data_IF_500507023525
#
_entry.id   IF_500507023525
#
_cell.length_a   1.000
_cell.length_b   1.000
_cell.length_c   1.000
_cell.angle_alpha   90.00
_cell.angle_beta   90.00
_cell.angle_gamma   90.00
#
_symmetry.space_group_name_H-M   'P 1'
#
loop_
_entity.id
_entity.type
_entity.pdbx_description
1 polymer ?
#
# COMPACT_ATOMS: atom_id res chain seq x y z
N UNK A 1 0.18 -19.59 -25.90
CA UNK A 1 1.49 -19.03 -25.30
C UNK A 1 0.50 -17.60 -24.56
N UNK A 2 0.91 -17.40 -23.89
CA UNK A 2 1.44 -16.57 -22.66
C UNK A 2 1.47 -14.73 -23.26
N UNK A 3 0.66 -14.08 -23.36
CA UNK A 3 0.85 -12.28 -24.13
C UNK A 3 1.80 -12.13 -22.65
N UNK A 4 3.15 -12.08 -23.02
CA UNK A 4 4.24 -11.56 -22.17
C UNK A 4 4.16 -9.72 -21.86
N UNK A 5 3.52 -9.39 -22.85
CA UNK A 5 3.62 -8.11 -23.33
C UNK A 5 2.66 -7.01 -22.16
N UNK A 6 3.35 -6.36 -21.81
CA UNK A 6 3.31 -5.16 -20.84
C UNK A 6 2.19 -3.76 -21.38
N UNK A 7 1.22 -3.90 -20.17
CA UNK A 7 0.48 -2.32 -20.91
C UNK A 7 1.18 -1.38 -20.16
N UNK A 8 1.22 -0.17 -20.75
CA UNK A 8 1.72 1.12 -19.67
C UNK A 8 0.59 2.36 -20.15
N UNK A 9 -0.66 2.25 -18.88
CA UNK A 9 -1.78 3.38 -18.67
C UNK A 9 -1.24 4.79 -18.89
N UNK A 10 0.28 5.31 -18.80
CA UNK A 10 0.67 6.25 -18.20
C UNK A 10 0.71 6.86 -19.88
N UNK A 11 1.49 6.12 -20.83
CA UNK A 11 1.59 6.47 -22.01
C UNK A 11 0.65 7.34 -22.79
N UNK A 12 0.81 8.43 -22.89
CA UNK A 12 -0.07 9.47 -23.84
C UNK A 12 -1.36 8.99 -23.12
N UNK A 13 -1.54 9.44 -21.50
CA UNK A 13 -2.38 9.57 -20.40
C UNK A 13 -3.04 8.43 -20.71
N UNK A 14 -3.02 7.04 -21.50
CA UNK A 14 -4.24 6.59 -21.11
C UNK A 14 -4.90 5.93 -19.97
N UNK A 15 -4.36 6.10 -19.15
CA UNK A 15 -5.06 6.01 -17.78
C UNK A 15 -6.15 6.64 -17.10
N UNK A 16 -7.00 7.85 -18.02
CA UNK A 16 -7.93 8.71 -17.84
C UNK A 16 -8.75 7.94 -19.26
N UNK A 17 -8.52 7.04 -19.71
CA UNK A 17 -9.60 6.85 -20.89
C UNK A 17 -10.55 5.53 -20.36
N UNK A 18 -11.59 5.19 -20.83
CA UNK A 18 -12.21 3.97 -20.09
C UNK A 18 -11.65 2.47 -21.03
N UNK A 19 -10.26 2.31 -20.23
CA UNK A 19 -9.75 1.15 -20.64
C UNK A 19 -9.51 0.09 -19.65
N UNK A 20 -9.44 -1.03 -19.89
CA UNK A 20 -8.88 -2.11 -18.87
C UNK A 20 -7.95 -1.57 -18.17
N UNK A 21 -7.92 -1.62 -17.08
CA UNK A 21 -6.76 -1.35 -16.13
C UNK A 21 -5.51 -2.16 -16.29
N UNK A 22 -6.01 -3.49 -16.19
CA UNK A 22 -4.00 -4.24 -16.17
C UNK A 22 -4.30 -4.50 -18.04
N UNK A 23 -4.71 -4.61 -19.24
CA UNK A 23 -4.71 -5.04 -20.39
C UNK A 23 -4.73 -3.86 -21.55
N UNK A 24 -5.28 -3.01 -20.91
CA UNK A 24 -5.40 -1.68 -22.12
C UNK A 24 -6.42 -1.55 -22.96
N UNK A 25 -7.30 -2.71 -23.09
CA UNK A 25 -8.66 -2.61 -23.86
C UNK A 25 -9.90 -1.84 -23.71
N UNK A 26 -10.12 -1.52 -24.74
CA UNK A 26 -11.16 -0.48 -24.39
C UNK A 26 -12.18 -1.35 -24.03
N UNK A 27 -12.93 -0.71 -22.77
CA UNK A 27 -14.35 -1.25 -21.76
C UNK A 27 -15.64 -0.34 -22.23
N UNK A 28 -16.85 -1.16 -22.28
CA UNK A 28 -18.42 -0.39 -21.87
C UNK A 28 -18.23 0.14 -20.78
N UNK A 29 -18.54 1.18 -20.12
CA UNK A 29 -18.66 2.27 -19.20
C UNK A 29 -19.18 0.81 -17.98
N UNK A 30 -19.78 0.00 -18.47
CA UNK A 30 -20.57 -0.90 -17.50
C UNK A 30 -19.84 -2.02 -17.19
N UNK A 31 -18.64 -2.51 -17.69
CA UNK A 31 -17.29 -3.37 -17.58
C UNK A 31 -16.26 -2.38 -16.70
N UNK A 32 -16.84 -2.62 -14.84
CA UNK A 32 -16.13 -2.37 -13.85
C UNK A 32 -16.43 -2.92 -13.37
N UNK A 33 -15.30 -3.40 -12.30
CA UNK A 33 -15.08 -3.80 -10.77
C UNK A 33 -14.85 -2.70 -9.41
N UNK A 34 -15.25 -3.46 -8.22
CA UNK A 34 -14.97 -2.70 -7.47
C UNK A 34 -13.50 -2.73 -7.12
N UNK A 35 -13.37 -1.19 -6.38
CA UNK A 35 -11.62 -1.59 -5.98
C UNK A 35 -11.80 -2.37 -4.66
N UNK A 36 -12.49 -2.07 -3.84
CA UNK A 36 -12.42 -2.92 -2.76
C UNK A 36 -13.33 -3.95 -2.86
N UNK A 37 -13.01 -5.38 -3.02
CA UNK A 37 -13.65 -6.53 -2.67
C UNK A 37 -14.58 -6.59 -2.51
N UNK A 38 -16.08 -7.25 -2.94
CA UNK A 38 -17.46 -7.81 -2.63
C UNK A 38 -17.28 -8.35 -1.21
N UNK A 39 -16.27 -9.13 -1.26
CA UNK A 39 -15.79 -10.01 0.00
C UNK A 39 -15.61 -9.29 0.96
N UNK A 40 -14.62 -8.03 1.21
CA UNK A 40 -14.26 -7.14 1.77
C UNK A 40 -15.24 -6.65 2.77
N UNK A 41 -15.76 -5.72 1.54
CA UNK A 41 -17.04 -4.77 1.41
C UNK A 41 -18.19 -5.74 2.26
N UNK A 42 -18.88 -6.70 2.40
CA UNK A 42 -19.60 -7.41 2.23
C UNK A 42 -19.43 -7.58 4.17
N UNK A 43 -17.91 -8.41 4.70
CA UNK A 43 -17.83 -8.91 5.58
C UNK A 43 -17.47 -7.19 6.83
N UNK A 44 -17.46 -6.37 6.11
CA UNK A 44 -17.30 -5.15 7.30
C UNK A 44 -18.36 -4.22 6.82
N UNK A 45 -19.61 -4.71 6.48
CA UNK A 45 -19.94 -3.52 5.83
C UNK A 45 -19.86 -2.30 5.44
N UNK A 46 -19.08 -2.27 4.19
CA UNK A 46 -18.55 -0.86 3.96
C UNK A 46 -19.29 -0.44 3.13
N UNK A 47 -20.12 -0.93 2.31
CA UNK A 47 -20.65 -0.67 0.72
C UNK A 47 -20.92 1.11 1.10
N UNK A 48 -21.89 0.98 1.79
CA UNK A 48 -22.32 2.14 2.49
C UNK A 48 -21.68 3.67 3.26
N UNK A 49 -20.53 2.57 3.34
CA UNK A 49 -19.48 3.96 4.35
C UNK A 49 -18.69 5.10 3.64
N UNK A 50 -18.30 6.15 3.94
CA UNK A 50 -18.14 7.02 3.27
C UNK A 50 -16.44 6.85 3.00
N UNK A 51 -15.32 7.58 2.24
CA UNK A 51 -14.52 7.85 2.24
C UNK A 51 -14.44 8.77 1.57
N UNK A 52 -12.98 9.50 1.98
CA UNK A 52 -13.16 10.73 1.77
C UNK A 52 -11.68 11.41 0.72
N UNK A 53 -11.63 11.37 -0.40
CA UNK A 53 -10.55 11.54 -1.31
C UNK A 53 -9.95 12.84 -1.29
N UNK A 54 -8.63 13.18 -2.10
CA UNK A 54 -7.59 14.17 -1.96
C UNK A 54 -8.51 15.39 -2.57
N UNK A 55 -9.06 15.06 -3.33
CA UNK A 55 -10.14 16.36 -4.39
C UNK A 55 -11.32 16.95 -3.05
N UNK A 56 -11.39 16.07 -1.72
CA UNK A 56 -12.32 16.95 -1.13
C UNK A 56 -13.93 16.05 -1.32
N UNK A 57 -13.90 15.13 -2.00
CA UNK A 57 -15.20 14.54 -2.80
C UNK A 57 -15.37 13.93 -2.14
N UNK A 58 -16.32 13.31 -1.58
CA UNK A 58 -17.05 12.08 -0.50
C UNK A 58 -17.53 11.33 -1.01
N UNK A 59 -17.06 9.99 -1.49
CA UNK A 59 -17.58 8.72 -2.20
C UNK A 59 -17.92 7.71 -1.34
N UNK A 60 -18.93 6.66 -1.62
CA UNK A 60 -18.82 5.54 -0.85
C UNK A 60 -17.95 4.56 -1.13
N UNK A 61 -17.39 3.32 -0.61
CA UNK A 61 -17.06 2.27 -1.12
C UNK A 61 -17.21 1.62 -2.30
N UNK A 62 -19.25 1.46 -2.61
CA UNK A 62 -19.35 0.81 -3.67
C UNK A 62 -19.67 1.73 -4.79
N UNK A 63 -19.13 2.65 -4.88
CA UNK A 63 -18.83 3.58 -6.25
C UNK A 63 -17.58 4.16 -6.18
N UNK A 64 -16.39 2.97 -5.48
CA UNK A 64 -15.35 3.36 -6.12
C UNK A 64 -15.17 1.66 -6.94
N UNK A 65 -14.88 2.43 -8.07
CA UNK A 65 -14.65 1.38 -9.44
C UNK A 65 -13.59 1.72 -10.49
N UNK A 66 -13.38 0.20 -10.82
CA UNK A 66 -12.05 0.11 -11.91
C UNK A 66 -12.45 -0.02 -13.04
N UNK A 67 -12.24 0.13 -14.29
CA UNK A 67 -12.62 -0.05 -15.67
C UNK A 67 -11.87 -1.89 -15.77
N UNK A 68 -12.74 -2.43 -16.37
CA UNK A 68 -11.75 -4.17 -15.93
C UNK A 68 -12.66 -4.57 -17.06
N UNK A 69 -12.03 -5.68 -18.25
CA UNK A 69 -12.35 -6.41 -19.00
C UNK A 69 -12.87 -7.94 -18.26
N UNK A 70 -13.61 -8.04 -19.10
CA UNK A 70 -14.60 -9.61 -18.55
C UNK A 70 -12.97 -10.85 -18.73
N UNK A 71 -12.51 -10.54 -19.31
CA UNK A 71 -11.27 -11.50 -19.43
C UNK A 71 -10.44 -11.31 -18.59
N UNK A 72 -9.88 -10.13 -18.32
CA UNK A 72 -8.95 -9.93 -17.49
C UNK A 72 -9.45 -10.22 -15.93
N UNK A 73 -10.69 -9.42 -15.47
CA UNK A 73 -11.54 -10.08 -14.23
C UNK A 73 -11.29 -11.56 -13.86
N UNK A 74 -11.69 -12.46 -15.29
CA UNK A 74 -12.06 -13.93 -14.51
C UNK A 74 -10.59 -14.47 -14.35
N UNK A 75 -10.06 -14.07 -15.87
CA UNK A 75 -8.53 -15.12 -15.39
C UNK A 75 -7.50 -14.71 -14.51
N UNK A 76 -7.49 -13.54 -14.02
CA UNK A 76 -6.22 -12.65 -13.53
C UNK A 76 -6.75 -12.43 -11.94
N UNK A 77 -7.88 -11.77 -12.16
CA UNK A 77 -8.22 -10.60 -10.50
C UNK A 77 -9.09 -12.32 -10.02
N UNK A 78 -10.14 -12.90 -10.53
CA UNK A 78 -10.98 -13.73 -9.45
C UNK A 78 -10.26 -14.70 -8.62
N UNK A 79 -8.70 -15.37 -9.49
CA UNK A 79 -7.97 -16.12 -8.51
C UNK A 79 -7.53 -15.30 -7.67
N UNK A 80 -7.04 -14.18 -7.65
CA UNK A 80 -6.31 -13.33 -7.03
C UNK A 80 -7.09 -13.10 -5.46
N UNK A 81 -8.58 -12.77 -5.67
CA UNK A 81 -9.15 -12.16 -4.54
C UNK A 81 -10.16 -13.59 -4.22
N UNK A 82 -10.31 -14.88 -4.78
CA UNK A 82 -10.61 -15.89 -4.31
C UNK A 82 -9.39 -16.56 -3.64
N UNK A 83 -8.27 -16.16 -4.01
CA UNK A 83 -6.85 -16.92 -2.51
C UNK A 83 -6.79 -16.12 -1.35
N UNK A 84 -7.12 -14.74 -1.76
CA UNK A 84 -6.65 -13.75 -0.22
C UNK A 84 -7.90 -13.70 0.22
N UNK A 85 -9.14 -14.36 -0.09
CA UNK A 85 -10.33 -14.14 0.54
C UNK A 85 -10.21 -15.56 1.80
N UNK A 86 -9.81 -16.62 0.80
CA UNK A 86 -9.60 -18.00 1.81
C UNK A 86 -8.38 -18.12 3.02
N UNK A 87 -7.32 -16.78 2.33
CA UNK A 87 -6.39 -16.51 3.59
C UNK A 87 -6.90 -15.50 4.59
N UNK A 88 -7.75 -14.84 4.29
CA UNK A 88 -8.70 -13.66 5.25
C UNK A 88 -9.44 -14.40 6.07
N UNK A 89 -9.91 -15.75 5.66
CA UNK A 89 -10.83 -16.22 6.36
C UNK A 89 -10.32 -17.10 7.69
N UNK A 90 -8.80 -17.50 7.30
CA UNK A 90 -7.73 -18.25 8.49
C UNK A 90 -7.15 -16.90 9.17
N UNK A 91 -7.48 -16.06 9.51
CA UNK A 91 -6.90 -14.45 9.73
C UNK A 91 -5.60 -14.68 10.12
N UNK A 92 -5.01 -14.16 11.00
CA UNK A 92 -3.39 -14.06 11.36
C UNK A 92 -2.64 -15.06 10.89
N UNK A 93 -3.18 -16.41 11.31
CA UNK A 93 -2.07 -17.40 10.24
C UNK A 93 -1.80 -17.52 9.17
N UNK A 94 -3.09 -17.41 8.62
CA UNK A 94 -2.97 -17.40 6.81
C UNK A 94 -2.17 -16.31 6.81
N UNK A 95 -2.15 -15.04 6.93
CA UNK A 95 -1.87 -14.17 5.98
C UNK A 95 -0.23 -13.92 6.48
N UNK A 96 0.39 -14.21 7.66
CA UNK A 96 1.50 -15.04 7.86
C UNK A 96 2.21 -15.76 6.70
N UNK A 97 1.41 -16.61 6.51
CA UNK A 97 1.92 -17.66 5.76
C UNK A 97 2.00 -17.50 3.68
N UNK A 98 1.08 -16.46 3.56
CA UNK A 98 0.93 -15.56 2.60
C UNK A 98 2.32 -15.13 1.61
N UNK A 99 2.65 -15.58 0.77
CA UNK A 99 3.75 -15.03 -0.19
C UNK A 99 3.53 -13.29 -0.36
N UNK A 100 4.36 -12.55 0.24
CA UNK A 100 4.18 -11.09 0.08
C UNK A 100 3.88 -10.76 -1.09
N UNK A 101 4.31 -11.47 -2.22
CA UNK A 101 3.86 -10.90 -3.75
C UNK A 101 2.62 -11.12 -3.94
N UNK A 102 1.48 -11.60 -3.41
CA UNK A 102 0.60 -11.76 -3.44
C UNK A 102 -0.13 -11.03 -2.53
N UNK A 103 -0.07 -10.72 -1.48
CA UNK A 103 -0.33 -9.19 -0.84
C UNK A 103 0.13 -7.82 -1.64
N UNK A 104 1.09 -7.59 -2.14
CA UNK A 104 1.63 -6.96 -2.70
C UNK A 104 0.55 -6.66 -4.37
N UNK A 105 0.68 -7.81 -5.15
CA UNK A 105 -0.81 -7.81 -6.14
C UNK A 105 -1.69 -7.29 -5.55
N UNK A 106 -2.32 -7.26 -4.17
CA UNK A 106 -3.67 -7.59 -3.82
C UNK A 106 -4.11 -6.17 -3.24
N UNK A 107 -3.25 -5.88 -2.54
CA UNK A 107 -2.87 -4.22 -1.78
C UNK A 107 -2.36 -3.69 -2.60
N UNK A 108 -1.53 -3.52 -3.96
CA UNK A 108 -1.57 -2.68 -4.77
C UNK A 108 -2.33 -2.68 -5.72
N UNK A 109 -3.48 -3.76 -6.52
CA UNK A 109 -4.56 -3.21 -7.18
C UNK A 109 -5.75 -2.32 -6.22
N UNK A 110 -5.52 -2.25 -4.78
CA UNK A 110 -6.53 -1.62 -4.08
C UNK A 110 -6.20 -0.16 -3.99
N UNK A 111 -4.65 -0.16 -4.16
CA UNK A 111 -4.16 1.69 -4.12
C UNK A 111 -3.81 1.72 -5.61
N UNK A 112 -4.00 1.00 -6.96
CA UNK A 112 -4.21 1.37 -7.82
C UNK A 112 -5.03 1.87 -8.20
N UNK A 113 -6.48 1.34 -7.81
CA UNK A 113 -7.35 1.79 -8.17
C UNK A 113 -8.18 3.19 -7.52
N UNK A 114 -7.51 3.39 -6.35
CA UNK A 114 -8.01 4.50 -5.51
C UNK A 114 -7.03 5.86 -6.17
N UNK A 115 -5.45 5.25 -6.86
CA UNK A 115 -4.47 6.26 -7.88
C UNK A 115 -5.41 6.90 -9.16
N UNK A 116 -5.95 5.62 -10.16
CA UNK A 116 -6.80 5.89 -10.77
C UNK A 116 -7.95 6.64 -10.53
N UNK A 117 -8.84 6.72 -9.58
CA UNK A 117 -9.74 7.72 -8.81
C UNK A 117 -9.49 9.16 -9.03
N UNK A 118 -7.90 9.05 -8.46
CA UNK A 118 -7.42 10.91 -7.74
C UNK A 118 -7.00 11.52 -9.25
N UNK A 119 -6.78 10.63 -10.17
CA UNK A 119 -6.42 11.09 -11.56
C UNK A 119 -7.45 11.69 -12.28
N UNK A 120 -8.38 10.80 -12.59
CA UNK A 120 -9.63 10.71 -12.93
C UNK A 120 -10.34 12.17 -12.34
N UNK A 121 -10.25 12.66 -10.95
CA UNK A 121 -10.53 13.25 -10.65
C UNK A 121 -10.08 15.11 -10.86
N UNK A 122 -8.85 14.78 -10.92
CA UNK A 122 -7.95 15.97 -11.81
C UNK A 122 -8.71 16.45 -12.78
N UNK A 123 -9.15 15.70 -13.54
CA UNK A 123 -9.87 16.31 -15.43
C UNK A 123 -11.39 16.52 -14.91
N UNK A 124 -12.02 17.07 -13.93
CA UNK A 124 -13.55 17.71 -13.51
C UNK A 124 -12.91 19.03 -13.55
N UNK A 125 -13.81 19.58 -14.95
CA UNK A 125 -13.05 21.24 -14.77
C UNK A 125 -13.38 21.91 -13.26
N UNK A 126 -14.39 21.50 -12.83
CA UNK A 126 -15.37 22.00 -11.87
C UNK A 126 -14.80 21.35 -10.16
N UNK A 127 -13.59 21.20 -10.27
CA UNK A 127 -12.75 20.06 -8.89
C UNK A 127 -11.22 21.39 -9.33
N UNK A 128 -10.72 21.91 -8.42
CA UNK A 128 -9.27 23.17 -8.04
C UNK A 128 -8.23 22.15 -7.02
N UNK A 129 -7.57 20.93 -7.85
CA UNK A 129 -7.19 20.57 -7.04
C UNK A 129 -5.96 21.16 -6.39
N UNK A 130 -5.56 21.06 -5.06
CA UNK A 130 -4.34 22.12 -4.88
C UNK A 130 -2.71 21.30 -5.46
N UNK A 131 -3.36 19.83 -5.74
CA UNK A 131 -2.22 19.47 -6.22
C UNK A 131 -2.10 18.31 -7.31
N UNK A 132 -1.66 18.30 -8.63
CA UNK A 132 -1.89 17.59 -9.71
C UNK A 132 -0.68 16.42 -10.19
N UNK A 133 -1.64 15.47 -9.86
CA UNK A 133 -0.78 14.10 -9.91
C UNK A 133 0.07 14.10 -10.93
N UNK A 134 -0.31 14.18 -12.27
CA UNK A 134 -0.48 14.01 -13.23
C UNK A 134 1.16 14.92 -13.69
N UNK A 135 1.03 16.24 -13.35
CA UNK A 135 1.56 17.71 -13.32
C UNK A 135 3.33 16.81 -12.92
N UNK A 136 3.30 16.26 -11.67
CA UNK A 136 4.64 15.84 -11.50
C UNK A 136 5.19 14.94 -11.54
N UNK A 137 6.75 15.23 -12.04
CA UNK A 137 7.60 14.38 -13.07
C UNK A 137 7.69 13.02 -11.92
N UNK A 138 7.80 13.75 -10.75
CA UNK A 138 8.52 12.39 -9.76
C UNK A 138 7.47 11.57 -9.52
N UNK A 139 6.18 11.98 -9.27
CA UNK A 139 5.03 11.09 -8.94
C UNK A 139 4.52 10.24 -10.50
N UNK A 140 4.86 10.76 -11.19
CA UNK A 140 4.66 9.94 -12.65
C UNK A 140 5.83 9.00 -12.90
N UNK A 141 7.42 9.23 -12.88
CA UNK A 141 7.96 7.90 -12.40
C UNK A 141 8.11 7.01 -11.39
N UNK A 142 7.00 7.00 -10.32
CA UNK A 142 6.96 6.07 -9.14
C UNK A 142 5.36 5.83 -9.90
N UNK A 143 4.73 6.22 -10.48
CA UNK A 143 3.30 5.58 -10.75
C UNK A 143 3.79 4.58 -12.21
N UNK A 144 4.56 4.95 -12.77
CA UNK A 144 5.18 3.89 -14.07
C UNK A 144 5.82 2.89 -13.21
N UNK A 145 6.68 3.03 -12.53
CA UNK A 145 7.32 1.89 -11.97
C UNK A 145 6.28 0.88 -10.76
N UNK A 146 5.66 1.54 -10.41
CA UNK A 146 5.18 0.73 -9.74
C UNK A 146 4.13 -0.42 -10.16
N UNK A 147 3.50 0.27 -11.83
CA UNK A 147 2.45 0.29 -11.94
C UNK A 147 3.17 -1.30 -12.85
N UNK A 148 4.45 -0.64 -13.73
CA UNK A 148 4.83 -2.23 -14.48
C UNK A 148 5.30 -3.02 -13.48
N UNK A 149 5.48 -3.33 -12.06
CA UNK A 149 5.55 -4.08 -11.34
C UNK A 149 3.81 -5.33 -11.20
N UNK A 150 3.29 -4.00 -10.53
CA UNK A 150 1.90 -4.20 -10.40
C UNK A 150 1.25 -5.65 -11.78
N UNK A 151 1.34 -5.15 -13.15
CA UNK A 151 1.45 -5.99 -14.05
C UNK A 151 1.79 -7.54 -14.01
N UNK A 152 2.32 -8.00 -13.26
CA UNK A 152 2.41 -9.33 -12.43
C UNK A 152 0.94 -9.91 -11.92
N UNK A 153 0.12 -9.17 -11.65
CA UNK A 153 -1.19 -9.76 -11.38
C UNK A 153 -1.72 -10.16 -12.97
N UNK A 154 -1.53 -9.82 -14.30
CA UNK A 154 -2.08 -10.51 -15.53
C UNK A 154 -0.46 -11.02 -16.09
N UNK A 155 0.69 -10.71 -16.33
CA UNK A 155 1.92 -11.51 -16.68
C UNK A 155 2.95 -11.61 -15.85
N UNK A 156 2.76 -13.25 -15.71
CA UNK A 156 4.12 -14.23 -15.15
C UNK A 156 5.03 -13.61 -14.85
N UNK A 157 5.78 -13.11 -13.86
CA UNK A 157 7.02 -12.07 -13.32
C UNK A 157 7.92 -12.52 -12.23
N UNK A 158 8.95 -12.66 -12.43
CA UNK A 158 9.77 -13.36 -11.76
C UNK A 158 11.07 -12.22 -11.56
N UNK A 159 10.88 -11.76 -10.37
CA UNK A 159 11.81 -11.65 -9.42
C UNK A 159 12.91 -11.84 -8.92
N UNK A 160 14.75 -11.88 -9.47
CA UNK A 160 15.13 -12.93 -9.40
C UNK A 160 15.53 -12.53 -7.60
N UNK A 161 16.16 -11.44 -7.33
CA UNK A 161 17.06 -10.94 -6.44
C UNK A 161 16.41 -9.95 -5.78
N UNK A 162 15.26 -9.76 -5.60
CA UNK A 162 14.76 -8.68 -5.08
C UNK A 162 12.71 -9.15 -4.52
N UNK A 163 12.14 -8.30 -3.56
CA UNK A 163 11.00 -7.98 -3.87
C UNK A 163 10.54 -6.78 -3.93
N UNK A 164 9.69 -6.42 -4.58
CA UNK A 164 9.64 -5.39 -5.15
C UNK A 164 8.66 -4.48 -3.86
N UNK A 165 8.66 -4.74 -2.83
CA UNK A 165 7.92 -4.20 -2.10
C UNK A 165 8.42 -5.02 -0.13
N UNK A 166 8.09 -3.51 0.42
CA UNK A 166 8.29 -4.69 2.25
C UNK A 166 6.61 -4.65 2.52
N UNK A 167 6.59 -5.62 2.82
CA UNK A 167 4.98 -5.98 3.64
C UNK A 167 5.22 -6.44 5.25
N UNK A 168 4.29 -5.85 6.13
CA UNK A 168 3.92 -6.16 7.25
C UNK A 168 3.12 -6.69 7.34
N UNK A 169 3.42 -8.14 8.32
CA UNK A 169 1.62 -8.50 8.97
C UNK A 169 1.89 -8.45 10.31
N UNK A 170 0.85 -7.73 10.88
CA UNK A 170 1.09 -7.11 12.48
C UNK A 170 0.07 -7.83 13.13
N UNK A 171 0.13 -8.83 13.89
CA UNK A 171 -0.91 -9.16 15.23
C UNK A 171 -1.77 -7.97 15.80
N UNK A 172 -2.65 -7.91 15.97
CA UNK A 172 -3.23 -6.63 17.08
C UNK A 172 -3.90 -7.76 18.26
N UNK A 173 -4.19 -6.82 19.61
CA UNK A 173 -5.09 -7.19 20.43
C UNK A 173 -6.01 -6.76 20.59
N UNK A 174 -7.19 -7.60 20.77
CA UNK A 174 -8.50 -7.22 20.37
C UNK A 174 -8.88 -5.79 20.84
N UNK A 175 -9.55 -5.12 20.68
CA UNK A 175 -9.78 -3.25 21.13
C UNK A 175 -11.47 -3.57 20.87
N UNK A 176 -12.26 -3.72 21.96
CA UNK A 176 -13.55 -3.45 21.66
C UNK A 176 -14.00 -2.00 21.27
N UNK A 177 -13.21 -0.66 21.66
CA UNK A 177 -13.93 0.35 21.10
C UNK A 177 -12.88 0.69 19.67
N UNK A 178 -12.22 -0.27 18.83
CA UNK A 178 -11.66 -0.15 17.43
C UNK A 178 -12.71 -0.69 16.64
N UNK A 179 -12.88 0.29 15.28
CA UNK A 179 -13.36 -0.50 14.42
C UNK A 179 -12.65 -1.92 13.72
N UNK A 180 -13.50 -3.18 13.44
CA UNK A 180 -13.19 -3.96 12.85
C UNK A 180 -12.15 -3.65 11.38
N UNK A 181 -12.47 -2.60 10.39
CA UNK A 181 -11.66 -2.56 9.39
C UNK A 181 -10.85 -1.01 9.24
N UNK A 182 -10.22 -0.66 9.28
CA UNK A 182 -9.49 0.64 9.31
C UNK A 182 -8.40 0.72 7.40
N UNK A 183 -8.45 1.34 7.21
CA UNK A 183 -7.79 1.82 5.69
C UNK A 183 -6.86 3.03 5.52
N UNK A 184 -5.89 3.19 5.74
CA UNK A 184 -4.89 4.19 4.72
C UNK A 184 -4.71 4.34 3.71
N UNK A 185 -4.33 4.76 3.41
CA UNK A 185 -3.51 4.96 2.33
C UNK A 185 -2.11 6.88 2.31
N UNK A 186 -1.29 6.71 1.51
CA UNK A 186 -0.74 7.72 1.02
C UNK A 186 0.06 7.54 -0.11
N UNK A 187 -0.53 8.31 -1.26
CA UNK A 187 -0.15 8.09 -2.93
C UNK A 187 1.29 8.73 -3.08
N UNK A 188 1.56 9.79 -1.93
CA UNK A 188 2.86 10.05 -2.31
C UNK A 188 4.51 8.79 -2.36
N UNK A 189 3.74 8.74 -0.49
CA UNK A 189 5.07 7.64 -0.10
C UNK A 189 4.65 6.29 -1.08
N UNK A 190 3.78 6.12 -1.38
CA UNK A 190 3.26 4.69 -2.23
C UNK A 190 2.89 3.61 -1.06
N UNK A 191 2.33 4.07 0.12
CA UNK A 191 1.97 3.44 1.01
C UNK A 191 0.72 2.61 0.90
N UNK A 192 0.21 1.86 1.41
CA UNK A 192 -1.22 1.16 1.80
C UNK A 192 -1.05 0.50 3.40
N UNK A 193 -1.96 0.70 4.20
CA UNK A 193 -2.60 0.05 5.02
C UNK A 193 -3.80 -0.46 5.63
N UNK A 194 -3.88 -1.82 5.81
CA UNK A 194 -5.28 -2.44 5.94
C UNK A 194 -5.35 -3.26 7.38
N UNK A 195 -6.43 -2.77 8.30
CA UNK A 195 -6.22 -3.78 9.51
C UNK A 195 -7.97 -4.36 9.48
N UNK A 196 -7.52 -5.66 9.49
CA UNK A 196 -8.65 -6.26 9.60
C UNK A 196 -8.90 -7.66 10.81
N UNK A 197 -9.89 -7.22 11.79
CA UNK A 197 -10.24 -7.66 12.96
C UNK A 197 -8.63 -7.68 13.81
N UNK A 198 -8.06 -8.87 14.03
CA UNK A 198 -7.09 -8.60 14.33
C UNK A 198 -5.76 -8.85 13.90
N UNK A 199 -5.43 -8.15 12.58
CA UNK A 199 -4.77 -8.26 11.75
C UNK A 199 -4.25 -6.84 11.43
N UNK A 200 -2.95 -6.47 10.75
CA UNK A 200 -2.87 -5.39 10.30
C UNK A 200 -1.80 -5.51 9.43
N UNK A 201 -2.54 -5.25 8.16
CA UNK A 201 -1.15 -5.61 6.55
C UNK A 201 -0.86 -3.80 6.29
N UNK A 202 0.03 -3.74 6.34
CA UNK A 202 1.14 -2.69 6.22
C UNK A 202 2.12 -3.33 4.50
N UNK A 203 2.00 -1.76 3.62
CA UNK A 203 2.75 -2.76 2.26
C UNK A 203 3.49 -1.18 1.78
N UNK A 204 4.37 -1.30 1.93
CA UNK A 204 5.50 -0.29 0.68
C UNK A 204 5.98 -0.66 -0.28
N UNK A 205 4.63 -0.08 -1.55
CA UNK A 205 4.53 -0.83 -3.14
C UNK A 205 5.84 -0.45 -3.90
N UNK A 206 6.39 0.49 -3.11
CA UNK A 206 7.71 0.76 -4.48
C UNK A 206 9.42 1.00 -3.56
N UNK A 207 9.27 -0.01 -2.95
CA UNK A 207 10.97 -0.11 -1.74
C UNK A 207 11.95 -1.24 -2.45
N UNK A 208 11.67 -2.34 -3.09
CA UNK A 208 12.19 -3.66 -2.89
C UNK A 208 12.51 -3.72 -1.71
N UNK A 209 12.04 -4.09 -0.73
CA UNK A 209 12.16 -4.74 0.76
C UNK A 209 13.38 -3.58 1.26
N UNK A 210 13.87 -2.12 1.09
CA UNK A 210 14.65 -1.36 1.80
C UNK A 210 14.07 -1.22 3.07
N UNK A 211 12.67 -0.79 2.65
CA UNK A 211 12.15 -0.15 4.20
C UNK A 211 12.01 -1.15 5.65
N UNK A 212 11.76 -2.61 4.89
CA UNK A 212 11.49 -3.92 6.04
C UNK A 212 12.90 -4.14 6.46
N UNK A 213 14.19 -3.93 5.49
CA UNK A 213 15.53 -4.38 5.74
C UNK A 213 16.24 -2.95 6.77
N UNK A 214 15.73 -2.10 6.75
CA UNK A 214 16.28 -0.55 7.45
C UNK A 214 15.40 -0.76 8.70
N UNK A 215 14.43 -1.43 9.19
CA UNK A 215 13.36 -1.36 10.50
C UNK A 215 13.46 -2.75 10.68
N UNK A 216 14.38 -3.97 10.36
CA UNK A 216 14.31 -4.62 10.64
C UNK A 216 14.71 -5.14 12.29
N UNK A 217 16.14 -4.72 12.36
CA UNK A 217 16.44 -4.59 13.88
C UNK A 217 16.08 -3.44 14.64
N UNK A 218 15.93 -2.21 14.33
CA UNK A 218 15.23 -1.32 15.53
C UNK A 218 13.82 -1.44 15.86
N UNK A 219 12.68 -2.11 14.83
CA UNK A 219 11.43 -2.51 15.29
C UNK A 219 10.75 -3.42 14.57
N UNK A 220 11.23 -3.86 13.98
CA UNK A 220 10.33 -5.49 13.15
C UNK A 220 10.94 -6.91 14.43
N UNK A 221 11.81 -7.11 14.40
CA UNK A 221 12.56 -8.28 15.45
C UNK A 221 12.15 -7.87 16.63
N UNK A 222 12.08 -7.08 16.57
CA UNK A 222 11.83 -6.87 18.81
C UNK A 222 10.43 -7.10 18.87
N UNK A 223 9.53 -6.69 17.76
CA UNK A 223 8.18 -6.95 17.67
C UNK A 223 7.49 -8.31 17.67
N UNK A 224 8.64 -9.52 16.78
CA UNK A 224 8.58 -10.87 16.40
C UNK A 224 7.33 -11.86 17.52
N UNK A 225 6.41 -11.98 16.93
CA UNK A 225 5.70 -12.60 17.78
C UNK A 225 4.54 -11.97 18.51
N UNK A 226 4.49 -10.30 18.87
CA UNK A 226 3.97 -9.93 20.04
C UNK A 226 2.68 -9.30 19.35
N UNK A 227 1.37 -9.10 19.75
CA UNK A 227 0.50 -8.76 19.35
C UNK A 227 0.34 -7.33 20.34
N UNK A 228 -0.12 -6.31 18.99
CA UNK A 228 0.34 -5.07 19.16
C UNK A 228 -1.34 -4.20 19.62
N UNK A 229 -1.00 -3.57 20.97
CA UNK A 229 -1.76 -2.58 21.62
C UNK A 229 -2.22 -1.56 20.58
N UNK A 230 -3.49 -1.24 20.26
CA UNK A 230 -3.74 -0.12 19.20
C UNK A 230 -2.91 0.91 19.43
N UNK A 231 -2.15 1.72 20.44
CA UNK A 231 -1.41 2.61 20.42
C UNK A 231 -0.16 2.41 19.78
N UNK A 232 0.33 1.34 20.08
CA UNK A 232 1.35 0.40 19.65
C UNK A 232 1.48 0.56 18.24
N UNK A 233 -0.02 -0.13 18.03
CA UNK A 233 -0.21 -0.25 16.26
C UNK A 233 0.18 1.17 15.85
N UNK A 234 -0.50 1.97 15.76
CA UNK A 234 -0.23 3.60 15.88
C UNK A 234 1.27 4.20 15.50
N UNK A 235 1.96 3.63 16.66
CA UNK A 235 3.46 4.21 16.50
C UNK A 235 4.14 3.61 16.11
N UNK A 236 4.00 2.05 15.37
CA UNK A 236 4.36 1.15 14.44
C UNK A 236 4.26 1.59 12.95
N UNK A 237 2.87 1.55 12.51
CA UNK A 237 2.54 2.79 11.52
C UNK A 237 2.86 3.91 11.60
N UNK A 238 3.24 4.93 12.31
CA UNK A 238 4.04 6.30 12.10
C UNK A 238 5.35 5.94 11.87
N UNK A 239 5.81 4.73 12.98
CA UNK A 239 7.63 4.40 12.11
C UNK A 239 8.01 4.01 10.56
N UNK A 240 6.50 3.24 9.85
CA UNK A 240 7.07 2.55 8.81
C UNK A 240 6.52 3.89 7.69
N UNK A 241 5.30 4.62 8.22
CA UNK A 241 5.36 5.46 7.33
C UNK A 241 6.20 6.97 6.98
N UNK A 242 6.79 7.26 8.31
CA UNK A 242 7.58 8.31 8.28
C UNK A 242 9.32 7.54 7.85
N UNK A 243 9.52 5.94 7.11
CA UNK A 243 10.64 5.54 6.98
C UNK A 243 10.31 5.93 5.53
N UNK A 244 9.11 5.82 4.80
CA UNK A 244 8.56 5.65 3.31
C UNK A 244 8.84 7.05 2.92
N UNK A 245 7.91 7.84 3.76
CA UNK A 245 8.72 9.64 3.67
C UNK A 245 9.95 9.87 3.66
N UNK A 246 10.89 9.20 4.06
CA UNK A 246 12.52 9.81 3.97
C UNK A 246 13.15 8.73 3.06
N UNK A 247 12.47 8.09 2.45
CA UNK A 247 13.46 6.55 1.46
C UNK A 247 13.35 8.13 0.38
N UNK A 248 14.43 8.11 -0.49
CA UNK A 248 15.03 9.09 -1.12
C UNK A 248 15.15 8.36 -2.38
N UNK A 249 14.91 7.05 -2.84
CA UNK A 249 15.35 6.47 -3.74
C UNK A 249 13.88 5.86 -4.40
N UNK A 250 13.90 6.46 -5.66
CA UNK A 250 12.92 4.96 -6.39
C UNK A 250 13.54 4.24 -7.67
N UNK A 251 13.49 2.81 -6.79
CA UNK A 251 13.56 1.52 -8.24
C UNK A 251 13.01 1.51 -9.86
N UNK A 252 13.82 1.44 -10.35
CA UNK A 252 13.56 1.32 -11.70
C UNK A 252 13.74 -0.13 -12.03
N UNK A 253 12.24 -0.25 -12.85
CA UNK A 253 12.29 -1.99 -13.00
C UNK A 253 12.86 -1.68 -14.60
N UNK A 254 13.00 -2.96 -15.47
CA UNK A 254 13.89 -3.50 -16.24
C UNK A 254 13.62 -4.80 -16.35
N UNK A 255 12.80 -5.09 -18.00
CA UNK A 255 12.68 -6.42 -18.28
C UNK A 255 13.50 -7.02 -19.09
N UNK A 256 14.01 -8.13 -19.02
CA UNK A 256 15.14 -8.88 -20.05
C UNK A 256 14.30 -9.24 -21.40
N UNK A 257 14.96 -9.19 -22.20
CA UNK A 257 14.75 -9.86 -23.34
C UNK A 257 13.84 -10.66 -23.46
N UNK A 258 13.17 -10.83 -24.12
CA UNK A 258 11.75 -11.73 -23.95
C UNK A 258 12.45 -12.76 -25.41
N UNK A 259 12.36 -14.38 -25.06
CA UNK A 259 13.25 -15.31 -26.09
C UNK A 259 11.74 -16.06 -26.07
N UNK A 260 11.99 -16.55 -27.41
CA UNK A 260 11.17 -17.49 -27.67
C UNK A 260 10.97 -18.84 -27.12
N UNK A 261 9.80 -19.35 -26.37
CA UNK A 261 9.58 -20.72 -25.23
C UNK A 261 9.49 -20.01 -23.89
N UNK A 262 9.86 -18.66 -23.67
CA UNK A 262 9.50 -18.07 -22.31
C UNK A 262 8.34 -18.36 -21.95
N UNK A 263 7.91 -18.66 -20.18
CA UNK A 263 6.92 -18.63 -19.59
C UNK A 263 6.80 -17.43 -18.63
N UNK A 264 7.71 -16.44 -18.46
CA UNK A 264 7.84 -15.31 -17.42
C UNK A 264 8.11 -14.07 -17.92
N UNK A 265 8.09 -13.04 -17.53
CA UNK A 265 9.10 -11.94 -17.95
C UNK A 265 10.06 -12.13 -16.84
N UNK A 266 11.13 -11.92 -16.63
CA UNK A 266 12.06 -11.74 -15.71
C UNK A 266 12.71 -10.22 -15.64
N UNK A 267 12.27 -9.58 -14.10
CA UNK A 267 12.28 -8.06 -14.11
C UNK A 267 13.44 -8.48 -13.03
N UNK A 268 14.41 -6.99 -13.73
CA UNK A 268 15.25 -6.67 -12.80
C UNK A 268 15.20 -5.03 -12.33
N UNK A 269 16.30 -4.91 -11.10
CA UNK A 269 16.04 -3.95 -10.60
C UNK A 269 17.10 -2.91 -10.62
N UNK A 270 17.09 -1.38 -10.84
CA UNK A 270 18.24 -0.51 -10.84
C UNK A 270 17.88 0.35 -9.91
N UNK A 271 18.64 0.60 -8.59
CA UNK A 271 18.57 1.42 -7.83
C UNK A 271 20.16 2.47 -8.29
N UNK A 272 19.79 3.35 -8.74
CA UNK A 272 20.45 4.24 -9.12
C UNK A 272 21.88 4.19 -8.27
N UNK A 273 23.37 4.20 -8.45
CA UNK A 273 24.50 4.97 -7.96
C UNK A 273 24.52 5.67 -6.97
N UNK A 274 23.82 5.71 -5.81
CA UNK A 274 23.56 6.84 -4.89
C UNK A 274 25.04 7.46 -4.64
N UNK A 275 24.93 8.54 -5.35
CA UNK A 275 25.91 9.95 -4.61
C UNK A 275 25.38 10.02 -3.39
N UNK A 276 23.60 10.16 -3.10
CA UNK A 276 23.06 10.32 -2.14
C UNK A 276 22.86 9.56 -1.25
N UNK A 277 22.57 9.70 -0.02
CA UNK A 277 22.21 8.37 1.20
C UNK A 277 20.66 7.88 0.72
N UNK A 278 20.11 6.66 0.62
CA UNK A 278 18.96 5.64 0.67
C UNK A 278 17.86 6.07 1.57
N UNK A 279 18.07 7.29 2.56
CA UNK A 279 17.03 7.78 3.45
C UNK A 279 17.73 9.12 3.55
N UNK A 280 16.44 10.08 3.92
CA UNK A 280 16.81 11.44 4.00
C UNK A 280 17.42 11.64 5.71
N UNK A 281 17.91 12.30 6.45
CA UNK A 281 18.27 12.48 7.92
C UNK A 281 16.63 12.05 8.69
N UNK A 282 16.85 11.48 9.48
CA UNK A 282 15.76 11.46 10.38
C UNK A 282 15.44 12.39 11.31
N UNK A 283 14.29 13.20 11.38
CA UNK A 283 14.16 14.16 11.99
C UNK A 283 12.87 14.36 13.05
N UNK A 284 13.07 14.25 14.18
CA UNK A 284 12.21 14.13 15.54
C UNK A 284 11.17 15.06 15.17
N UNK A 285 11.22 16.54 14.60
CA UNK A 285 9.61 17.32 14.46
C UNK A 285 9.30 16.22 13.34
N UNK A 286 9.42 15.59 12.74
CA UNK A 286 8.85 15.29 11.38
C UNK A 286 7.99 13.65 11.90
N UNK A 287 8.88 12.81 12.25
CA UNK A 287 8.50 12.03 13.04
C UNK A 287 7.13 12.38 14.03
N UNK A 288 7.10 12.81 14.79
CA UNK A 288 6.26 13.65 16.17
C UNK A 288 4.92 13.83 15.26
N UNK A 289 4.75 14.53 14.47
CA UNK A 289 3.57 14.97 13.10
C UNK A 289 2.94 13.75 12.96
N UNK A 290 4.06 12.91 12.34
CA UNK A 290 3.28 11.82 11.57
C UNK A 290 2.92 10.97 13.01
N UNK A 291 2.94 10.80 14.21
CA UNK A 291 2.88 9.98 15.29
C UNK A 291 1.63 10.53 16.01
N UNK A 292 1.72 11.95 16.13
CA UNK A 292 0.30 12.82 16.11
C UNK A 292 -0.36 12.36 15.69
N UNK A 293 -0.51 12.05 14.05
CA UNK A 293 -1.32 11.81 13.33
C UNK A 293 -2.04 10.62 13.21
N UNK A 294 -1.39 9.87 13.89
CA UNK A 294 -1.92 8.28 13.99
C UNK A 294 -2.63 8.26 15.49
N UNK A 295 -2.23 8.83 16.49
CA UNK A 295 -2.62 9.14 17.56
C UNK A 295 -4.11 9.86 17.64
N UNK A 296 -4.27 10.88 16.84
CA UNK A 296 -5.29 11.60 16.82
C UNK A 296 -6.68 11.19 17.72
N UNK A 297 -6.93 9.62 17.16
CA UNK A 297 -8.48 9.34 18.04
C UNK A 297 -8.26 9.31 19.26
N UNK A 298 -6.92 9.02 19.95
CA UNK A 298 -7.02 9.70 21.39
C UNK A 298 -6.53 10.82 22.00
N UNK A 299 -6.51 11.58 20.81
CA UNK A 299 -6.56 13.40 21.42
C UNK A 299 -4.76 13.65 21.70
N UNK A 300 -3.89 12.59 21.79
CA UNK A 300 -2.63 12.94 21.85
C UNK A 300 -1.74 13.74 21.36
N UNK A 301 -1.05 14.68 21.59
CA UNK A 301 -0.93 15.83 20.70
C UNK A 301 0.82 15.68 20.30
N UNK A 302 1.26 16.02 19.96
CA UNK A 302 3.03 16.26 19.56
C UNK A 302 3.84 17.14 20.49
N UNK A 303 3.09 18.06 21.51
CA UNK A 303 3.41 18.27 22.67
C UNK A 303 3.45 17.22 24.07
N UNK A 304 2.37 16.64 23.99
CA UNK A 304 2.86 15.39 24.94
C UNK A 304 3.73 14.11 24.34
N UNK A 305 4.07 14.05 23.37
CA UNK A 305 4.92 13.39 22.78
C UNK A 305 6.28 13.81 22.63
N UNK A 306 6.19 14.94 22.62
CA UNK A 306 7.87 15.99 22.73
C UNK A 306 7.96 16.33 24.39
N UNK A 307 7.17 15.50 25.52
CA UNK A 307 7.22 16.37 26.81
C UNK A 307 8.67 16.30 27.26
N UNK A 308 9.11 15.26 27.20
CA UNK A 308 11.11 15.28 26.91
C UNK A 308 11.53 14.61 25.55
N UNK A 309 11.93 15.97 25.06
CA UNK A 309 12.95 15.91 23.93
C UNK A 309 14.18 14.45 24.10
N UNK A 310 14.39 14.28 25.01
CA UNK A 310 15.54 13.56 24.80
C UNK A 310 15.12 12.16 24.99
N UNK A 311 13.45 11.58 25.11
CA UNK A 311 13.11 10.10 24.95
C UNK A 311 11.29 10.86 25.13
N UNK A 312 11.09 10.64 23.33
CA UNK A 312 10.00 10.76 23.35
C UNK A 312 9.17 9.80 23.59
N UNK A 313 7.71 10.07 23.81
CA UNK A 313 6.43 9.06 23.99
C UNK A 313 6.91 7.82 23.69
N UNK A 314 6.57 7.01 23.48
CA UNK A 314 6.92 5.60 22.98
C UNK A 314 5.76 4.50 23.42
N UNK A 315 5.16 4.03 22.77
CA UNK A 315 3.69 2.97 23.18
C UNK A 315 4.85 1.14 23.11
N UNK A 316 5.65 1.05 22.32
CA UNK A 316 6.19 0.32 21.86
C UNK A 316 7.69 -0.13 22.59
N UNK A 317 8.63 0.88 23.20
CA UNK A 317 9.60 0.18 23.86
C UNK A 317 9.87 0.98 24.86
N UNK A 318 10.62 0.96 26.07
CA UNK A 318 10.89 1.26 27.56
C UNK A 318 12.10 1.94 27.01
N UNK A 319 12.39 2.91 28.07
CA UNK A 319 14.13 3.52 28.24
C UNK A 319 15.38 2.37 27.92
N UNK A 320 14.88 1.34 28.10
CA UNK A 320 16.06 0.06 27.98
C UNK A 320 15.49 -0.26 26.57
N UNK A 321 14.70 0.26 25.69
CA UNK A 321 14.40 -0.67 24.33
C UNK A 321 13.55 -1.83 24.28
N UNK A 322 13.42 -1.94 25.66
CA UNK A 322 12.56 -3.63 25.55
C UNK A 322 11.11 -3.58 25.08
N UNK A 323 10.70 -4.19 24.52
CA UNK A 323 8.79 -4.19 24.16
C UNK A 323 8.49 -4.04 25.67
N UNK A 324 6.93 -3.00 25.60
CA UNK A 324 6.39 -2.78 26.60
C UNK A 324 5.07 -3.61 25.94
N UNK A 325 5.22 -4.27 27.27
CA UNK A 325 3.52 -5.48 27.55
C UNK A 325 2.27 -4.31 27.90
N UNK A 326 1.27 -3.93 27.13
CA UNK A 326 0.11 -3.09 27.36
C UNK A 326 -0.82 -4.31 27.27
N UNK A 327 -1.72 -4.06 28.07
CA UNK A 327 -3.17 -4.83 28.39
C UNK A 327 -4.27 -4.03 27.45
N UNK A 328 -5.18 -4.71 26.68
CA UNK A 328 -6.20 -4.19 25.95
C UNK A 328 -7.23 -3.79 27.31
N UNK A 329 -7.55 -1.97 26.69
CA UNK A 329 -8.46 -1.86 27.35
C UNK A 329 -9.83 -2.35 27.38
#
# INVERSE_FOLDING_TARGET
>A
MNDLTLYNPFQQLAIIQDNCFLCGRPVNPTEVIPIFPDWLMAKYNLAKQEILLLDKSILTYAELTLPCCANCQHQHLAPLEEQVQAVAAEGLTGWQQLDEKVIFRWLGKIFYGLLVREIKAEQDPLLQPQFVLTEDIYMLDKMQSFFKVLQSIRVPMVFPDFIPCSVFVVPLQPDAGSAAFEFRDDLYTMMISLKMDDTLLVCCLLDNGIIKEALQQRLWHPLAGKALHPKQAAEFLAQVYYAAYLLNVIPEYFVRSVKPGDQALVVDTLIDDITASVFNPWQLSGYTHMFEEMLKRWGITETEILKNPQQPLSFLFDAAGSFKEMQAD
#
